data_IF_519441757914
#
_entry.id   IF_519441757914
#
_cell.length_a   1.000
_cell.length_b   1.000
_cell.length_c   1.000
_cell.angle_alpha   90.00
_cell.angle_beta   90.00
_cell.angle_gamma   90.00
#
_symmetry.space_group_name_H-M   'P 1'
#
loop_
_entity.id
_entity.type
_entity.pdbx_description
1 polymer ?
#
# COMPACT_ATOMS: atom_id res chain seq x y z
N UNK A 1 -9.17 8.63 -25.59
CA UNK A 1 -8.78 7.58 -24.61
C UNK A 1 -9.93 7.79 -23.53
N UNK A 2 -10.62 6.38 -22.57
CA UNK A 2 -11.32 6.47 -21.77
C UNK A 2 -10.63 6.87 -20.28
N UNK A 3 -10.49 7.93 -19.72
CA UNK A 3 -9.90 7.91 -18.26
C UNK A 3 -10.94 7.94 -16.70
N UNK A 4 -11.60 6.73 -16.89
CA UNK A 4 -12.50 6.62 -16.00
C UNK A 4 -11.64 6.73 -14.79
N UNK A 5 -12.06 6.88 -13.56
CA UNK A 5 -11.51 6.93 -12.40
C UNK A 5 -11.71 5.40 -11.65
N UNK A 6 -10.64 4.57 -10.85
CA UNK A 6 -10.65 3.85 -10.62
C UNK A 6 -10.38 3.66 -8.70
N UNK A 7 -10.88 2.58 -8.13
CA UNK A 7 -10.68 2.55 -6.79
C UNK A 7 -8.85 2.64 -6.40
N UNK A 8 -8.59 3.12 -5.94
CA UNK A 8 -7.21 3.89 -4.87
C UNK A 8 -6.70 5.10 -6.23
N UNK A 9 -7.34 5.59 -7.11
CA UNK A 9 -6.78 6.82 -7.70
C UNK A 9 -6.57 7.76 -7.00
N UNK A 10 -5.34 8.66 -7.11
CA UNK A 10 -5.02 9.61 -5.88
C UNK A 10 -6.30 11.15 -6.73
N UNK A 11 -6.51 12.39 -5.74
CA UNK A 11 -6.81 12.92 -5.81
C UNK A 11 -5.54 14.94 -5.80
N UNK A 12 -6.14 15.67 -6.42
CA UNK A 12 -5.11 16.96 -6.11
C UNK A 12 -4.47 17.21 -5.12
N UNK A 13 -5.16 16.67 -4.09
CA UNK A 13 -5.15 16.74 -2.61
C UNK A 13 -4.26 15.98 -1.99
N UNK A 14 -3.80 15.09 -2.56
CA UNK A 14 -2.82 14.15 -2.13
C UNK A 14 -3.85 12.82 -1.35
N UNK A 15 -5.26 13.19 -1.66
CA UNK A 15 -5.48 11.97 -1.20
C UNK A 15 -6.21 10.88 -1.61
N UNK A 16 -7.29 9.96 -1.71
CA UNK A 16 -7.70 8.52 -2.57
C UNK A 16 -8.41 8.14 -2.07
N UNK A 17 -9.53 7.92 -3.34
CA UNK A 17 -10.29 7.23 -4.13
C UNK A 17 -10.52 5.39 -2.98
N UNK A 18 -11.67 5.77 -2.14
CA UNK A 18 -11.71 4.66 -0.89
C UNK A 18 -12.90 4.01 -1.20
N UNK A 19 -14.03 3.98 -2.19
CA UNK A 19 -14.82 2.85 -2.62
C UNK A 19 -15.19 3.29 -4.07
N UNK A 20 -15.72 2.05 -4.33
CA UNK A 20 -16.03 2.32 -5.92
C UNK A 20 -17.25 1.32 -6.38
N UNK A 21 -17.86 0.71 -7.59
CA UNK A 21 -18.42 -0.03 -7.86
C UNK A 21 -18.02 -1.69 -7.28
N UNK A 22 -18.64 -2.31 -7.15
CA UNK A 22 -19.03 -3.61 -6.54
C UNK A 22 -18.73 -4.72 -8.08
N UNK A 23 -18.99 -4.22 -8.97
CA UNK A 23 -19.45 -5.07 -10.42
C UNK A 23 -18.63 -4.88 -11.44
N UNK A 24 -18.93 -3.52 -11.67
CA UNK A 24 -18.21 -3.09 -12.54
C UNK A 24 -16.94 -2.79 -12.50
N UNK A 25 -15.93 -3.30 -13.50
CA UNK A 25 -14.39 -3.00 -13.82
C UNK A 25 -13.64 -2.62 -15.39
N UNK A 26 -13.07 -2.25 -15.11
CA UNK A 26 -12.14 -1.73 -16.31
C UNK A 26 -10.72 -2.04 -15.62
N UNK A 27 -9.95 -2.86 -17.02
CA UNK A 27 -8.86 -3.37 -16.57
C UNK A 27 -8.65 -4.26 -15.56
N UNK A 28 -9.88 -4.68 -14.94
CA UNK A 28 -9.83 -5.34 -13.68
C UNK A 28 -9.74 -4.87 -12.54
N UNK A 29 -9.54 -3.22 -12.39
CA UNK A 29 -9.53 -2.63 -11.20
C UNK A 29 -11.41 -1.96 -11.94
N UNK A 30 -11.99 -1.74 -9.96
CA UNK A 30 -12.84 -1.54 -9.37
C UNK A 30 -13.23 -0.17 -10.36
N UNK A 31 -14.39 0.66 -10.30
CA UNK A 31 -14.60 2.05 -11.76
C UNK A 31 -15.42 2.69 -10.55
N UNK A 32 -15.19 3.94 -10.25
CA UNK A 32 -15.28 4.76 -9.49
C UNK A 32 -17.19 5.41 -9.84
N UNK A 33 -17.94 5.82 -8.94
CA UNK A 33 -19.32 6.49 -9.24
C UNK A 33 -19.35 7.68 -8.60
N UNK A 34 -20.12 8.24 -9.17
CA UNK A 34 -20.95 9.64 -8.34
C UNK A 34 -21.60 9.03 -7.24
N UNK A 35 -21.07 9.61 -6.19
CA UNK A 35 -21.38 9.19 -4.62
C UNK A 35 -19.98 7.76 -4.01
N UNK A 36 -19.22 7.86 -5.15
CA UNK A 36 -18.06 6.79 -4.05
C UNK A 36 -17.51 8.34 -2.98
N UNK A 37 -16.50 7.72 -1.78
CA UNK A 37 -16.21 7.96 -0.98
C UNK A 37 -14.81 7.98 -1.04
N UNK A 38 -13.98 9.31 -1.13
CA UNK A 38 -12.59 9.92 -1.54
C UNK A 38 -12.48 10.42 -0.41
N UNK A 39 -10.67 10.30 0.36
CA UNK A 39 -10.09 10.62 1.26
C UNK A 39 -9.84 11.88 1.11
N UNK A 40 -9.34 13.04 1.88
CA UNK A 40 -8.77 14.18 1.69
C UNK A 40 -7.94 14.42 2.69
N UNK A 41 -7.34 14.68 2.54
CA UNK A 41 -6.33 14.89 3.74
C UNK A 41 -5.69 16.52 4.32
N UNK A 42 -6.38 17.47 3.37
CA UNK A 42 -6.60 19.28 3.62
C UNK A 42 -7.59 19.11 4.45
N UNK A 43 -8.46 18.76 3.95
CA UNK A 43 -9.91 18.73 4.49
C UNK A 43 -10.74 17.56 5.30
N UNK A 44 -10.29 17.77 6.39
CA UNK A 44 -10.36 16.47 7.21
C UNK A 44 -12.16 16.61 7.67
N UNK A 45 -12.30 17.85 8.14
CA UNK A 45 -13.60 17.99 8.09
C UNK A 45 -14.61 17.80 7.31
N UNK A 46 -14.59 17.79 5.67
CA UNK A 46 -15.60 17.49 4.95
C UNK A 46 -15.76 15.29 4.96
N UNK A 47 -16.80 15.41 5.97
CA UNK A 47 -17.30 13.67 6.06
C UNK A 47 -18.68 13.33 5.80
N UNK A 48 -18.80 12.49 5.43
CA UNK A 48 -18.57 11.68 3.84
C UNK A 48 -18.02 12.84 2.81
N UNK A 49 -17.00 13.06 2.70
CA UNK A 49 -16.47 13.28 1.49
C UNK A 49 -16.63 12.17 0.10
N UNK A 50 -17.23 12.58 -0.95
CA UNK A 50 -18.05 12.11 -2.18
C UNK A 50 -18.01 12.59 -3.15
N UNK A 51 -17.54 11.78 -4.38
CA UNK A 51 -17.72 11.99 -5.50
C UNK A 51 -19.18 12.86 -5.67
N UNK A 52 -19.28 13.96 -6.52
CA UNK A 52 -20.06 14.52 -6.78
C UNK A 52 -20.77 14.90 -8.16
N UNK A 53 -19.70 14.46 -9.16
CA UNK A 53 -19.67 14.47 -10.53
C UNK A 53 -19.38 13.24 -11.59
N UNK A 54 -20.08 12.97 -12.42
CA UNK A 54 -20.42 11.83 -13.22
C UNK A 54 -20.79 12.23 -14.58
N UNK A 55 -20.48 11.21 -15.37
CA UNK A 55 -20.46 11.01 -16.73
C UNK A 55 -21.83 10.32 -17.19
N UNK A 56 -22.94 11.05 -17.38
CA UNK A 56 -23.93 10.39 -17.86
C UNK A 56 -24.00 9.27 -19.04
N UNK A 57 -23.35 9.62 -20.04
CA UNK A 57 -22.74 8.80 -21.07
C UNK A 57 -22.61 7.36 -20.34
N UNK A 58 -21.83 6.91 -19.80
CA UNK A 58 -21.39 5.66 -18.77
C UNK A 58 -22.09 5.97 -17.18
N UNK A 59 -22.99 4.95 -17.36
CA UNK A 59 -23.47 4.68 -16.10
C UNK A 59 -23.14 2.95 -15.70
N UNK A 60 -23.27 3.00 -14.52
CA UNK A 60 -22.96 1.43 -13.88
C UNK A 60 -24.33 1.51 -12.86
N UNK A 61 -25.54 0.63 -13.37
CA UNK A 61 -26.45 0.43 -12.76
C UNK A 61 -27.35 1.58 -12.76
N UNK A 62 -27.48 2.98 -13.76
CA UNK A 62 -28.16 3.66 -13.09
C UNK A 62 -27.26 4.97 -12.68
N UNK A 63 -26.08 4.59 -12.01
CA UNK A 63 -25.42 5.80 -11.38
C UNK A 63 -24.09 5.93 -12.52
N UNK A 64 -24.08 7.88 -12.56
CA UNK A 64 -23.00 7.90 -13.70
C UNK A 64 -21.63 7.63 -13.06
N UNK A 65 -20.48 7.17 -14.15
CA UNK A 65 -19.44 6.97 -13.62
C UNK A 65 -18.28 8.36 -13.40
N UNK A 66 -17.23 8.03 -12.22
CA UNK A 66 -16.55 8.94 -12.43
C UNK A 66 -15.38 9.63 -13.61
N UNK A 67 -15.05 10.26 -13.78
CA UNK A 67 -13.77 10.42 -14.97
C UNK A 67 -12.44 11.83 -14.30
N UNK A 68 -11.66 11.23 -15.34
CA UNK A 68 -10.07 12.61 -14.96
C UNK A 68 -10.94 13.79 -14.64
N UNK A 69 -10.73 14.70 -13.92
CA UNK A 69 -10.63 15.67 -13.11
C UNK A 69 -12.30 15.96 -12.65
N UNK A 70 -12.95 15.32 -12.68
CA UNK A 70 -14.19 15.31 -11.86
C UNK A 70 -14.20 15.42 -10.31
N UNK A 71 -15.03 16.35 -9.61
CA UNK A 71 -14.41 16.99 -8.19
C UNK A 71 -15.69 16.29 -7.17
N UNK A 72 -15.01 16.11 -5.82
CA UNK A 72 -15.88 15.71 -4.92
C UNK A 72 -16.46 16.61 -4.31
N UNK A 73 -17.24 16.73 -2.83
CA UNK A 73 -17.85 17.82 -1.95
C UNK A 73 -16.84 18.20 -1.65
N UNK A 74 -15.65 18.26 -0.99
CA UNK A 74 -14.32 18.78 -0.41
C UNK A 74 -13.76 19.77 -1.81
N UNK A 75 -14.47 19.17 -3.31
CA UNK A 75 -13.60 20.58 -4.09
C UNK A 75 -12.59 19.85 -4.57
N UNK A 76 -11.71 18.80 -4.14
CA UNK A 76 -10.27 18.24 -4.55
C UNK A 76 -11.07 17.72 -5.96
N UNK A 77 -9.86 17.38 -7.44
CA UNK A 77 -10.35 16.59 -8.81
C UNK A 77 -9.18 15.46 -8.00
N UNK A 78 -10.21 14.32 -9.12
CA UNK A 78 -9.70 12.86 -9.12
C UNK A 78 -8.68 13.11 -10.55
N UNK A 79 -7.85 12.13 -10.03
CA UNK A 79 -6.37 12.00 -11.49
C UNK A 79 -6.17 10.26 -11.17
N UNK A 80 -6.84 10.42 -12.47
CA UNK A 80 -6.61 8.62 -12.90
C UNK A 80 -4.83 8.31 -12.93
N UNK A 81 -4.90 7.16 -12.81
CA UNK A 81 -3.30 6.53 -13.11
C UNK A 81 -2.20 6.88 -12.47
N UNK A 82 -2.35 7.80 -11.58
CA UNK A 82 -1.18 8.26 -10.82
C UNK A 82 -1.23 7.29 -9.85
N UNK A 83 -0.81 6.05 -10.13
CA UNK A 83 -0.64 5.37 -8.44
C UNK A 83 0.78 5.75 -7.80
N UNK A 84 0.26 6.39 -6.53
CA UNK A 84 1.40 6.98 -5.95
C UNK A 84 2.54 6.27 -5.75
N UNK A 85 4.06 6.92 -5.96
CA UNK A 85 5.17 6.48 -5.63
C UNK A 85 5.58 5.43 -5.04
N UNK A 86 4.42 5.75 -3.81
CA UNK A 86 4.62 5.00 -2.47
C UNK A 86 3.72 3.57 -2.55
N UNK A 87 2.98 3.25 -3.19
CA UNK A 87 2.06 2.02 -3.49
C UNK A 87 2.79 0.94 -4.65
N UNK A 88 3.69 1.29 -5.73
CA UNK A 88 4.67 0.56 -6.09
C UNK A 88 5.08 -0.54 -5.95
N UNK A 89 5.26 -0.82 -4.87
CA UNK A 89 6.53 -1.68 -4.05
C UNK A 89 5.70 -3.02 -3.87
N UNK A 90 4.33 -3.32 -3.91
CA UNK A 90 4.07 -4.82 -3.43
C UNK A 90 2.82 -6.27 -4.50
N UNK A 91 3.39 -5.91 -5.60
CA UNK A 91 3.18 -6.81 -6.98
C UNK A 91 4.41 -7.18 -7.49
N UNK A 92 5.77 -6.86 -7.28
CA UNK A 92 6.44 -7.69 -8.31
C UNK A 92 7.41 -8.74 -7.61
N UNK A 93 6.42 -10.31 -8.16
CA UNK A 93 7.32 -11.43 -8.05
C UNK A 93 7.07 -12.23 -6.43
N UNK A 94 6.18 -12.79 -5.94
CA UNK A 94 5.85 -13.96 -6.14
C UNK A 94 6.09 -14.85 -6.96
N UNK A 95 7.38 -15.07 -7.49
CA UNK A 95 7.47 -16.42 -8.52
C UNK A 95 9.17 -16.08 -8.43
N UNK A 96 9.41 -17.32 -8.60
CA UNK A 96 10.86 -18.11 -8.30
C UNK A 96 12.17 -17.35 -7.70
N UNK A 97 12.49 -18.65 -6.76
CA UNK A 97 13.98 -18.29 -6.90
C UNK A 97 15.03 -18.32 -5.47
N UNK A 98 14.85 -19.45 -4.50
CA UNK A 98 15.88 -19.52 -3.48
C UNK A 98 17.05 -18.49 -3.49
N UNK A 99 16.92 -17.17 -3.55
CA UNK A 99 18.23 -16.14 -3.43
C UNK A 99 18.57 -16.25 -1.78
N UNK A 100 19.71 -16.98 -1.80
CA UNK A 100 20.79 -17.12 -0.17
C UNK A 100 21.21 -15.92 -0.23
N UNK A 101 20.85 -14.95 0.58
CA UNK A 101 21.16 -13.75 0.73
C UNK A 101 22.38 -13.87 2.54
N UNK A 102 23.36 -13.96 2.02
CA UNK A 102 24.26 -14.38 2.85
C UNK A 102 24.44 -12.97 3.91
N UNK A 103 24.02 -12.86 4.29
CA UNK A 103 23.57 -11.17 5.28
C UNK A 103 25.14 -11.31 5.36
N UNK A 104 25.79 -9.86 5.80
CA UNK A 104 27.16 -9.59 6.11
C UNK A 104 27.00 -9.93 7.82
N UNK A 105 27.70 -10.70 8.09
CA UNK A 105 27.77 -11.38 9.83
C UNK A 105 28.00 -10.08 10.73
N UNK A 106 27.29 -9.19 10.72
CA UNK A 106 28.12 -7.89 11.75
C UNK A 106 28.61 -8.71 12.86
N UNK A 107 29.78 -9.06 13.19
CA UNK A 107 30.54 -10.00 13.93
C UNK A 107 30.57 -9.49 15.20
N UNK A 108 29.76 -10.49 16.10
CA UNK A 108 29.41 -10.30 17.40
C UNK A 108 30.68 -10.67 17.87
N UNK A 109 31.59 -9.21 18.14
CA UNK A 109 33.14 -9.10 18.85
C UNK A 109 32.57 -9.38 20.59
N UNK A 110 32.95 -10.64 21.18
CA UNK A 110 32.48 -10.45 22.99
C UNK A 110 34.24 -9.91 23.48
N UNK A 111 33.86 -9.09 24.60
CA UNK A 111 35.25 -8.75 24.93
C UNK A 111 35.65 -9.90 25.95
N UNK A 112 36.86 -9.78 25.84
CA UNK A 112 37.79 -10.71 26.59
C UNK A 112 39.07 -9.35 27.25
N UNK A 113 39.73 -10.10 28.28
CA UNK A 113 40.82 -9.50 29.00
C UNK A 113 42.29 -9.16 27.69
N UNK A 114 42.47 -9.97 26.91
CA UNK A 114 43.23 -9.70 25.48
C UNK A 114 42.69 -8.91 24.23
N UNK A 115 41.68 -8.75 24.00
CA UNK A 115 40.91 -8.12 23.03
C UNK A 115 40.36 -9.39 22.25
N UNK A 116 39.47 -8.96 21.39
CA UNK A 116 38.34 -9.35 20.51
C UNK A 116 38.79 -10.03 19.54
N UNK A 117 38.01 -11.47 19.95
CA UNK A 117 38.48 -13.03 18.37
C UNK A 117 37.25 -13.08 17.80
N UNK A 118 37.93 -13.90 16.44
CA UNK A 118 36.50 -14.22 15.50
C UNK A 118 35.82 -15.60 16.16
N UNK A 119 34.87 -15.92 16.21
CA UNK A 119 33.59 -16.99 16.33
C UNK A 119 34.14 -17.95 15.11
N UNK A 120 34.30 -18.99 15.44
CA UNK A 120 34.15 -19.89 14.50
C UNK A 120 32.88 -20.51 14.21
N UNK A 121 32.44 -20.07 12.70
CA UNK A 121 31.19 -20.87 13.08
C UNK A 121 30.64 -22.45 13.13
N UNK A 122 30.57 -23.16 14.01
CA UNK A 122 29.93 -24.26 14.32
C UNK A 122 28.60 -24.59 12.92
N UNK A 123 28.90 -25.53 11.94
CA UNK A 123 27.41 -25.86 11.16
C UNK A 123 26.96 -27.03 11.61
N UNK A 124 25.30 -26.48 11.85
CA UNK A 124 24.43 -27.36 12.58
C UNK A 124 23.48 -27.90 11.31
N UNK A 125 23.69 -29.15 10.49
CA UNK A 125 22.50 -29.87 9.62
C UNK A 125 21.67 -30.23 10.67
N UNK A 126 20.05 -29.47 10.60
CA UNK A 126 18.95 -29.94 10.77
C UNK A 126 17.55 -30.04 10.12
N UNK A 127 17.50 -31.28 10.16
CA UNK A 127 16.39 -31.54 8.94
C UNK A 127 14.98 -32.02 10.24
N UNK A 128 14.04 -31.50 10.13
CA UNK A 128 12.74 -31.37 10.85
C UNK A 128 11.80 -30.20 11.53
N UNK A 129 10.74 -30.67 10.74
CA UNK A 129 9.41 -29.33 11.03
C UNK A 129 8.70 -30.43 12.22
N UNK A 130 7.49 -29.71 12.61
CA UNK A 130 7.21 -28.04 13.34
C UNK A 130 6.93 -28.18 14.75
N UNK A 131 6.68 -27.18 15.01
CA UNK A 131 5.29 -26.61 16.18
C UNK A 131 5.87 -25.32 16.53
N UNK A 132 4.49 -24.52 16.60
CA UNK A 132 4.15 -23.62 17.53
C UNK A 132 4.83 -21.79 17.98
N UNK A 133 5.40 -21.13 17.48
CA UNK A 133 5.30 -19.73 18.18
C UNK A 133 4.47 -18.77 18.14
N UNK A 134 3.76 -18.62 18.62
CA UNK A 134 2.78 -17.27 19.91
C UNK A 134 3.93 -16.66 20.28
N UNK A 135 4.03 -15.50 20.18
CA UNK A 135 4.32 -14.31 21.33
C UNK A 135 4.28 -12.93 20.51
N UNK A 136 3.10 -11.70 21.11
CA UNK A 136 3.16 -10.62 21.36
C UNK A 136 4.43 -10.19 21.37
N UNK A 137 4.14 -8.81 20.70
CA UNK A 137 4.13 -7.25 21.40
C UNK A 137 4.53 -7.34 22.71
N UNK A 138 5.61 -5.80 22.70
CA UNK A 138 5.81 -4.59 22.45
C UNK A 138 6.75 -4.17 22.90
N UNK A 139 7.36 -2.68 22.47
CA UNK A 139 8.07 -1.49 22.80
C UNK A 139 9.11 -1.74 23.60
N UNK A 140 10.32 -1.24 22.84
CA UNK A 140 11.27 0.39 23.87
C UNK A 140 11.93 0.79 22.51
N UNK A 141 11.55 2.28 22.79
CA UNK A 141 12.18 3.58 22.13
C UNK A 141 13.50 3.81 21.86
N UNK A 142 14.16 4.51 20.81
CA UNK A 142 15.73 4.82 21.20
C UNK A 142 15.90 5.78 21.63
N UNK A 143 16.81 5.88 22.25
CA UNK A 143 17.88 7.30 22.70
C UNK A 143 18.78 6.95 22.24
N UNK A 144 19.39 8.08 21.13
CA UNK A 144 20.68 8.28 20.52
C UNK A 144 21.82 9.07 21.36
N UNK A 145 22.75 8.83 21.30
CA UNK A 145 23.89 9.95 21.75
C UNK A 145 24.76 10.18 20.83
#
# INVERSE_FOLDING_TARGET
MIDLIQLGDTTNHGGEVITASEVMRYGGVRVARKGDEVTCPPHPEVVPNVIVEGDDSITDHGVPVARQGHHATCGCSLIHGLVPFAKRSFLQRAGAGLHIYIRPFCGTHVPGPNGFRPATPTYIHGFGSPKTAQVLSPTVRPVCH
#
